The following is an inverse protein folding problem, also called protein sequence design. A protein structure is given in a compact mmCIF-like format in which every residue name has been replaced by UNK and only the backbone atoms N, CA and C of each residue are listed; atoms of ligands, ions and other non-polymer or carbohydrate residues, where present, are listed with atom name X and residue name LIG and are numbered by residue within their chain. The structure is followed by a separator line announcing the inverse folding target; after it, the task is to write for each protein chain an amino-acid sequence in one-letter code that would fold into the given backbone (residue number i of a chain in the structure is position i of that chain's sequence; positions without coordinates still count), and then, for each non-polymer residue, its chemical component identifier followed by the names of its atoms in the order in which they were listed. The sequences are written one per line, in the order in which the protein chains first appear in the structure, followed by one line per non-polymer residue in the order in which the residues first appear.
data_IF_408785039114
#
_entry.id   IF_408785039114
#
_cell.length_a   1.000
_cell.length_b   1.000
_cell.length_c   1.000
_cell.angle_alpha   90.00
_cell.angle_beta   90.00
_cell.angle_gamma   90.00
#
_symmetry.space_group_name_H-M   'P 1'
#
loop_
_entity.id
_entity.type
_entity.pdbx_description
1 polymer ?
#
# COMPACT_ATOMS: atom_id res chain seq x y z
N UNK A 1 13.18 -4.37 0.85
CA UNK A 1 12.11 -5.25 1.05
C UNK A 1 11.00 -4.22 1.95
N UNK A 2 9.87 -3.70 1.31
CA UNK A 2 8.58 -3.15 2.64
C UNK A 2 7.96 -4.28 3.72
N UNK A 3 8.34 -4.22 4.59
CA UNK A 3 7.51 -5.43 5.82
C UNK A 3 6.46 -5.01 5.94
N UNK A 4 5.18 -5.86 6.28
CA UNK A 4 4.17 -5.37 7.21
C UNK A 4 4.24 -4.28 7.91
N UNK A 5 5.60 -3.90 8.75
CA UNK A 5 5.79 -3.01 9.43
C UNK A 5 5.12 -1.47 8.73
N UNK A 6 5.34 -1.51 7.56
CA UNK A 6 5.71 -0.17 6.95
C UNK A 6 3.81 -0.23 7.07
N UNK A 7 3.28 -0.97 6.44
CA UNK A 7 1.63 -1.06 5.92
C UNK A 7 1.42 -0.17 7.46
N UNK A 8 1.36 -1.30 8.55
CA UNK A 8 0.78 -0.62 9.87
C UNK A 8 1.32 0.65 10.23
N UNK A 9 2.27 1.31 10.03
CA UNK A 9 2.37 2.34 10.00
C UNK A 9 2.11 3.53 9.61
N UNK A 10 1.85 3.37 8.02
CA UNK A 10 0.78 4.38 7.01
C UNK A 10 -0.47 4.37 7.91
N UNK A 11 -1.36 3.02 8.34
CA UNK A 11 -2.40 2.94 8.83
C UNK A 11 -2.73 3.78 10.09
N UNK A 12 -1.82 3.72 11.02
CA UNK A 12 -1.54 3.95 12.44
C UNK A 12 -1.01 5.44 12.45
N UNK A 13 -0.14 5.63 11.02
CA UNK A 13 0.09 7.71 11.50
C UNK A 13 -0.89 8.10 10.41
N UNK A 14 -1.96 7.52 9.98
CA UNK A 14 -2.67 8.55 9.85
C UNK A 14 -4.42 8.20 9.62
N UNK A 15 -5.23 8.97 9.29
CA UNK A 15 -6.87 8.96 9.77
C UNK A 15 -7.47 7.57 9.27
N UNK A 16 -6.32 6.54 8.59
CA UNK A 16 -7.15 5.19 8.21
C UNK A 16 -7.36 4.58 9.49
N UNK A 17 -6.42 4.59 10.37
CA UNK A 17 -6.87 4.07 11.66
C UNK A 17 -8.28 3.99 12.14
N UNK A 18 -8.82 5.25 11.97
CA UNK A 18 -10.06 5.29 12.43
C UNK A 18 -11.27 5.54 11.53
N UNK A 19 -11.23 5.70 9.90
CA UNK A 19 -12.01 5.55 8.99
C UNK A 19 -12.28 4.43 8.74
N UNK A 20 -11.22 3.37 8.40
CA UNK A 20 -10.98 1.79 8.13
C UNK A 20 -12.62 1.17 9.10
N UNK A 21 -12.43 1.41 10.42
CA UNK A 21 -13.19 0.38 11.26
C UNK A 21 -14.96 1.52 10.87
N UNK A 22 -14.81 2.40 10.76
CA UNK A 22 -16.32 3.30 10.74
C UNK A 22 -17.02 2.73 9.05
N UNK A 23 -16.25 2.85 8.10
CA UNK A 23 -16.18 2.48 6.83
C UNK A 23 -17.25 0.95 6.78
N UNK A 24 -16.11 -0.17 7.64
CA UNK A 24 -16.43 -1.32 7.73
C UNK A 24 -17.82 -1.61 8.68
N UNK A 25 -18.13 -1.13 9.35
CA UNK A 25 -19.22 -0.85 10.66
C UNK A 25 -20.83 -0.85 9.90
N UNK A 26 -20.55 -0.34 8.72
CA UNK A 26 -21.76 0.17 7.97
C UNK A 26 -21.84 -1.57 6.70
N UNK A 27 -21.05 -2.09 6.59
CA UNK A 27 -21.21 -3.31 5.50
C UNK A 27 -22.06 -4.14 6.23
N UNK A 28 -22.86 -4.92 4.95
CA UNK A 28 -24.35 -5.61 5.61
C UNK A 28 -23.78 -7.02 4.37
N UNK A 29 -23.37 -8.41 4.70
CA UNK A 29 -23.01 -9.22 4.24
C UNK A 29 -24.34 -10.06 3.27
N UNK A 30 -25.99 -9.23 3.46
CA UNK A 30 -26.77 -9.80 2.62
C UNK A 30 -26.77 -8.54 1.34
N UNK A 31 -26.15 -7.21 1.69
CA UNK A 31 -26.07 -6.56 0.28
C UNK A 31 -24.85 -5.96 0.25
N UNK A 32 -24.78 -6.68 -1.03
CA UNK A 32 -23.19 -6.63 -1.97
C UNK A 32 -22.71 -5.07 -2.02
N UNK A 33 -23.65 -4.40 -2.07
CA UNK A 33 -23.93 -2.95 -2.63
C UNK A 33 -22.81 -1.95 -1.44
N UNK A 34 -23.46 -2.63 -0.46
CA UNK A 34 -22.38 -2.34 0.49
C UNK A 34 -20.85 -2.32 0.78
N UNK A 35 -20.98 -3.44 1.02
CA UNK A 35 -19.33 -3.97 0.57
C UNK A 35 -18.73 -2.93 -0.61
N UNK A 36 -19.09 -3.15 -1.92
CA UNK A 36 -18.71 -2.53 -2.78
C UNK A 36 -18.67 -0.77 -2.21
N UNK A 37 -18.98 -0.18 -1.78
CA UNK A 37 -19.48 0.89 -1.51
C UNK A 37 -18.49 1.30 -0.50
N UNK A 38 -18.00 0.95 0.62
CA UNK A 38 -17.05 0.40 1.95
C UNK A 38 -15.90 0.49 1.33
N UNK A 39 -15.85 -0.66 0.43
CA UNK A 39 -14.49 -0.61 -0.60
C UNK A 39 -13.70 0.38 -1.76
N UNK A 40 -14.57 1.20 -1.92
CA UNK A 40 -14.47 2.54 -3.03
C UNK A 40 -14.23 3.37 -1.85
N UNK A 41 -14.91 3.39 -0.94
CA UNK A 41 -14.68 4.61 -0.01
C UNK A 41 -13.20 4.36 0.98
N UNK A 42 -12.81 3.07 1.24
CA UNK A 42 -11.28 3.02 2.13
C UNK A 42 -10.14 3.05 0.78
N UNK A 43 -10.37 2.79 -0.35
CA UNK A 43 -9.72 2.84 -1.71
C UNK A 43 -9.04 4.41 -2.00
N UNK A 44 -10.27 5.09 -1.89
CA UNK A 44 -10.19 6.84 -1.80
C UNK A 44 -9.21 7.15 -0.51
N UNK A 45 -9.75 6.76 0.50
CA UNK A 45 -9.06 7.19 1.75
C UNK A 45 -7.84 6.39 2.02
N UNK A 46 -7.01 5.68 1.19
CA UNK A 46 -5.64 5.54 1.05
C UNK A 46 -4.86 6.35 0.11
N UNK A 47 -5.58 6.87 -1.06
CA UNK A 47 -5.64 7.82 -2.35
C UNK A 47 -5.17 8.92 -1.73
N UNK A 48 -5.85 9.34 -0.19
CA UNK A 48 -5.58 10.82 -0.09
C UNK A 48 -4.68 10.53 1.79
N UNK A 49 -4.76 9.63 1.95
CA UNK A 49 -3.75 9.63 2.75
C UNK A 49 -2.47 10.48 2.79
N UNK A 50 -2.06 10.77 3.17
CA UNK A 50 -0.03 11.48 3.18
C UNK A 50 0.54 10.45 4.21
N UNK A 51 1.73 10.54 3.53
CA UNK A 51 3.00 9.59 3.99
C UNK A 51 3.54 10.36 5.19
N UNK A 52 3.02 9.17 6.45
CA UNK A 52 4.02 9.43 7.97
C UNK A 52 5.18 10.25 7.41
N UNK A 53 5.97 10.91 7.75
CA UNK A 53 7.18 11.61 7.87
C UNK A 53 8.29 10.44 8.10
N UNK A 54 8.22 9.70 9.13
CA UNK A 54 9.09 8.43 9.79
C UNK A 54 9.09 7.86 8.52
N UNK A 55 7.80 6.95 7.89
CA UNK A 55 7.95 6.49 7.18
C UNK A 55 8.65 6.75 5.54
N UNK A 56 8.12 7.78 5.27
CA UNK A 56 9.10 8.30 3.88
C UNK A 56 10.35 8.76 4.55
N UNK A 57 10.89 9.38 5.65
CA UNK A 57 12.29 9.17 5.32
C UNK A 57 12.76 8.09 5.82
N UNK A 58 12.35 6.84 5.96
CA UNK A 58 12.73 5.35 5.62
C UNK A 58 12.95 5.29 4.06
N UNK A 59 11.59 5.13 3.57
CA UNK A 59 12.05 4.74 2.12
C UNK A 59 12.85 5.65 1.51
N UNK A 60 12.89 7.20 2.01
CA UNK A 60 13.56 7.71 1.32
C UNK A 60 15.44 7.38 1.52
N UNK A 61 15.68 7.40 2.68
CA UNK A 61 17.16 6.63 2.96
C UNK A 61 17.20 5.16 2.33
N UNK A 62 16.41 4.28 2.08
CA UNK A 62 16.39 3.17 1.64
C UNK A 62 16.64 3.23 -0.03
N UNK A 63 15.79 3.99 -0.76
CA UNK A 63 15.61 4.27 -1.82
C UNK A 63 17.76 4.81 -2.31
N UNK A 64 17.79 5.61 -1.84
CA UNK A 64 19.05 6.76 -2.09
C UNK A 64 20.19 5.50 -1.57
N UNK A 65 20.04 4.67 -0.67
CA UNK A 65 21.42 3.42 -0.55
C UNK A 65 20.94 2.93 -1.51
N UNK A 66 20.15 2.06 -2.45
CA UNK A 66 19.89 1.35 -3.20
C UNK A 66 20.57 2.04 -4.48
N UNK A 67 19.86 3.33 -4.80
CA UNK A 67 20.78 4.19 -5.94
C UNK A 67 21.85 4.11 -5.95
N UNK A 68 22.90 4.31 -4.67
CA UNK A 68 24.39 4.53 -4.36
C UNK A 68 24.91 3.05 -4.60
N UNK A 69 24.33 2.38 -4.22
CA UNK A 69 24.91 0.93 -4.22
C UNK A 69 24.82 0.29 -5.46
N UNK A 70 23.64 0.54 -6.21
CA UNK A 70 23.71 -0.17 -7.77
C UNK A 70 24.36 0.72 -8.86
N UNK A 71 24.12 2.04 -8.76
CA UNK A 71 23.89 3.07 -9.75
C UNK A 71 23.42 3.15 -10.48
N UNK A 72 22.39 2.68 -10.50
CA UNK A 72 20.99 2.86 -11.07
C UNK A 72 19.73 3.29 -10.56
N UNK A 73 18.96 4.10 -11.18
CA UNK A 73 17.91 5.20 -10.59
C UNK A 73 16.61 4.62 -10.71
N UNK A 74 16.40 3.01 -11.68
CA UNK A 74 15.21 2.54 -11.90
C UNK A 74 14.52 1.72 -10.70
N UNK A 75 13.83 1.38 -10.91
CA UNK A 75 13.11 0.16 -9.66
C UNK A 75 11.97 -0.45 -10.20
N UNK A 76 11.34 -1.72 -9.91
CA UNK A 76 10.71 -2.62 -10.32
C UNK A 76 9.80 -2.42 -8.99
N UNK A 77 8.26 -1.85 -8.76
CA UNK A 77 7.44 -1.78 -7.19
C UNK A 77 6.55 -2.87 -7.38
N UNK A 78 6.76 -3.70 -6.56
CA UNK A 78 5.77 -4.89 -6.97
C UNK A 78 4.77 -5.17 -5.39
N UNK A 79 3.85 -5.31 -5.57
CA UNK A 79 2.42 -5.60 -4.56
C UNK A 79 3.13 -7.51 -3.98
N UNK A 80 2.81 -7.26 -2.58
CA UNK A 80 3.23 -9.05 -2.08
C UNK A 80 1.93 -8.79 -1.27
N UNK A 81 1.53 -10.11 -0.88
CA UNK A 81 0.16 -10.43 0.17
C UNK A 81 0.99 -11.81 1.07
N UNK A 82 0.79 -11.82 2.21
CA UNK A 82 1.63 -12.62 3.42
C UNK A 82 0.29 -13.78 2.80
N UNK A 83 -0.91 -13.60 2.17
CA UNK A 83 -1.70 -14.77 2.34
C UNK A 83 -1.56 -15.95 1.01
N UNK A 84 -0.84 -15.23 -0.14
CA UNK A 84 -0.65 -16.00 -1.28
C UNK A 84 -0.27 -17.44 -1.21
N UNK A 85 0.36 -17.53 0.21
CA UNK A 85 0.62 -18.88 0.30
C UNK A 85 -0.31 -20.16 1.68
N UNK A 86 -1.49 -19.58 1.96
CA UNK A 86 -2.36 -20.43 2.10
C UNK A 86 -2.96 -21.42 1.31
N UNK A 87 -2.90 -22.68 2.01
CA UNK A 87 -3.83 -23.97 0.73
C UNK A 87 -4.73 -23.44 0.86
N UNK A 88 -5.22 -23.32 -0.47
CA UNK A 88 -7.14 -22.99 -1.12
C UNK A 88 -7.21 -21.80 -1.35
N UNK A 89 -6.33 -20.69 -1.19
CA UNK A 89 -6.72 -19.37 -1.77
C UNK A 89 -5.83 -18.73 -2.85
N UNK A 90 -6.49 -19.03 -3.87
CA UNK A 90 -5.30 -17.66 -4.88
C UNK A 90 -5.76 -16.82 -5.67
N UNK A 91 -4.83 -15.51 -5.24
CA UNK A 91 -5.17 -14.49 -5.57
C UNK A 91 -4.36 -13.83 -7.19
N UNK A 92 -4.40 -15.23 -8.13
CA UNK A 92 -3.72 -14.81 -9.08
C UNK A 92 -4.26 -13.36 -10.18
N UNK A 93 -3.56 -12.11 -10.49
CA UNK A 93 -4.07 -11.44 -10.76
C UNK A 93 -4.59 -9.97 -10.01
N UNK A 94 -4.04 -10.35 -9.09
CA UNK A 94 -4.71 -8.69 -8.29
C UNK A 94 -3.74 -8.47 -7.11
N UNK A 95 -1.94 -8.81 -8.04
CA UNK A 95 -1.12 -7.80 -7.62
C UNK A 95 -0.77 -7.11 -8.65
N UNK A 96 -0.60 -5.76 -8.15
CA UNK A 96 0.11 -4.86 -9.57
C UNK A 96 1.58 -4.80 -9.67
N UNK A 97 1.96 -4.29 -10.48
CA UNK A 97 3.98 -4.05 -10.75
C UNK A 97 3.69 -2.89 -11.48
N UNK A 98 4.56 -2.36 -11.07
CA UNK A 98 5.26 -0.61 -11.52
C UNK A 98 6.82 -0.82 -11.69
N UNK A 99 6.56 -0.43 -13.54
CA UNK A 99 8.10 -0.95 -14.01
C UNK A 99 8.65 0.03 -14.18
N UNK A 100 9.99 0.35 -14.43
CA UNK A 100 11.12 1.95 -14.59
C UNK A 100 10.78 2.81 -13.45
N UNK A 101 10.45 2.80 -12.29
CA UNK A 101 9.75 3.65 -11.42
C UNK A 101 11.64 4.13 -11.09
N UNK A 102 11.33 5.90 -11.16
CA UNK A 102 12.64 6.71 -11.07
C UNK A 102 12.03 8.29 -10.35
N UNK A 103 13.12 8.30 -9.23
CA UNK A 103 12.87 9.16 -8.14
C UNK A 103 11.87 8.78 -7.27
N UNK A 104 12.57 9.12 -5.58
CA UNK A 104 11.64 9.01 -4.22
C UNK A 104 10.20 9.17 -4.87
N UNK A 105 9.81 10.27 -5.20
CA UNK A 105 8.30 10.61 -5.15
C UNK A 105 7.61 9.73 -6.07
N UNK A 106 8.02 9.17 -7.03
CA UNK A 106 7.21 8.34 -8.16
C UNK A 106 7.38 6.30 -7.30
N UNK A 107 8.47 6.37 -6.31
CA UNK A 107 8.39 5.56 -5.57
C UNK A 107 7.18 5.56 -4.45
N UNK A 108 7.21 6.48 -3.71
CA UNK A 108 6.16 6.46 -2.92
C UNK A 108 4.90 6.49 -3.73
N UNK A 109 4.15 7.17 -4.76
CA UNK A 109 2.96 6.88 -5.49
C UNK A 109 2.89 5.69 -5.59
N UNK A 110 3.77 4.62 -6.41
CA UNK A 110 4.11 3.16 -6.49
C UNK A 110 3.58 2.52 -5.62
N UNK A 111 4.15 2.78 -4.44
CA UNK A 111 3.69 2.01 -3.28
C UNK A 111 2.58 2.22 -2.55
N UNK A 112 2.05 3.33 -2.81
CA UNK A 112 0.56 3.27 -2.67
C UNK A 112 -0.81 2.73 -3.13
N UNK A 113 -0.73 2.99 -4.14
CA UNK A 113 -1.28 1.86 -5.34
C UNK A 113 -1.80 0.23 -4.71
#
# INVERSE_FOLDING_TARGET
MLTTDAYRMFVEGTALREEIPSLLSGVDPARPETTEAASRSIREAFDRAPFPPALRAELTTAYEQFVTRHRVGFSAVRSSSTAEDLEGASFAGLQETYLNVTGIEAILEAVKR
#
